data_IF_070620166494
#
_entry.id   IF_070620166494
#
_cell.length_a   1.000
_cell.length_b   1.000
_cell.length_c   1.000
_cell.angle_alpha   90.00
_cell.angle_beta   90.00
_cell.angle_gamma   90.00
#
_symmetry.space_group_name_H-M   'P 1'
#
loop_
_entity.id
_entity.type
_entity.pdbx_description
1 polymer ?
#
# COMPACT_ATOMS: atom_id res chain seq x y z
N UNK A 1 -3.68 2.75 24.13
CA UNK A 1 -3.04 2.26 23.36
C UNK A 1 -2.05 3.00 22.99
N UNK A 2 -0.94 2.75 22.94
CA UNK A 2 0.67 3.35 22.63
C UNK A 2 0.50 4.06 21.16
N UNK A 3 0.42 5.02 21.10
CA UNK A 3 0.23 5.56 19.37
C UNK A 3 1.72 5.86 18.96
N UNK A 4 1.47 5.00 17.88
CA UNK A 4 2.89 4.81 16.89
C UNK A 4 3.00 5.75 16.00
N UNK A 5 4.31 6.66 15.92
CA UNK A 5 4.28 7.62 14.76
C UNK A 5 4.17 6.66 13.22
N UNK A 6 2.93 7.35 12.61
CA UNK A 6 3.49 7.18 11.73
C UNK A 6 4.35 7.15 10.25
N UNK A 7 5.35 8.07 10.83
CA UNK A 7 6.33 8.42 10.02
C UNK A 7 7.41 9.59 11.01
N UNK A 8 8.98 9.43 11.69
CA UNK A 8 9.68 10.46 11.91
C UNK A 8 10.91 10.71 11.17
N UNK A 9 10.87 12.03 11.17
CA UNK A 9 12.23 12.92 10.58
C UNK A 9 12.32 13.99 10.97
N UNK A 10 12.89 14.91 10.37
CA UNK A 10 13.79 15.71 10.62
C UNK A 10 13.21 17.14 9.71
N UNK A 11 12.97 18.22 10.36
CA UNK A 11 11.80 19.34 9.83
C UNK A 11 13.04 20.31 9.88
N UNK A 12 13.40 21.14 8.40
CA UNK A 12 14.91 21.98 8.58
C UNK A 12 14.00 23.39 8.13
N UNK A 13 14.22 24.25 8.78
CA UNK A 13 13.79 25.74 8.43
C UNK A 13 15.27 26.37 8.65
N UNK A 14 15.51 26.71 7.70
CA UNK A 14 17.11 27.59 7.58
C UNK A 14 18.14 27.15 7.72
N UNK A 15 18.45 26.93 9.01
CA UNK A 15 19.87 26.07 9.67
C UNK A 15 19.50 25.76 10.67
N UNK A 16 17.81 25.97 11.01
CA UNK A 16 17.61 24.85 12.25
C UNK A 16 17.28 23.56 11.76
N UNK A 17 17.22 22.32 12.62
CA UNK A 17 17.37 20.90 12.43
C UNK A 17 16.46 20.46 13.58
N UNK A 18 14.98 20.02 13.36
CA UNK A 18 14.56 19.63 14.76
C UNK A 18 13.75 18.53 14.18
N UNK A 19 14.28 17.48 15.00
CA UNK A 19 13.31 16.25 14.97
C UNK A 19 11.92 16.49 15.27
N UNK A 20 10.73 15.99 14.62
CA UNK A 20 9.64 15.66 14.39
C UNK A 20 9.36 14.23 14.60
N UNK A 21 7.77 14.05 15.00
CA UNK A 21 7.43 12.44 14.74
C UNK A 21 5.71 12.91 14.48
N UNK A 22 5.06 12.38 13.49
CA UNK A 22 4.10 12.54 12.38
C UNK A 22 2.74 11.93 13.21
N UNK A 23 1.67 11.79 13.76
CA UNK A 23 0.77 11.06 14.52
C UNK A 23 -0.35 11.36 13.42
N UNK A 24 -1.58 10.54 13.08
CA UNK A 24 -2.74 10.60 12.93
C UNK A 24 -3.94 11.11 13.77
N UNK A 25 -4.32 12.55 13.68
CA UNK A 25 -5.19 13.03 13.75
C UNK A 25 -6.40 12.35 13.95
N UNK A 26 -6.37 11.76 13.89
CA UNK A 26 -7.76 9.92 13.83
C UNK A 26 -7.20 8.80 14.51
N UNK A 27 -7.68 8.45 15.02
CA UNK A 27 -7.74 7.13 16.02
C UNK A 27 -8.33 5.81 15.06
N UNK A 28 -7.99 5.02 14.32
CA UNK A 28 -8.34 4.02 13.78
C UNK A 28 -8.89 2.77 14.74
N UNK A 29 -8.52 3.45 16.21
CA UNK A 29 -8.05 1.98 17.21
C UNK A 29 -9.98 1.47 17.44
N UNK A 30 -10.88 2.11 17.27
CA UNK A 30 -12.44 1.53 17.11
C UNK A 30 -13.14 1.21 15.84
N UNK A 31 -12.18 0.98 14.57
CA UNK A 31 -12.63 0.60 13.32
C UNK A 31 -12.81 -0.96 13.61
N UNK A 32 -14.03 -1.12 13.54
CA UNK A 32 -14.57 -3.08 13.68
C UNK A 32 -13.58 -3.32 12.47
N UNK A 33 -12.76 -4.01 12.17
CA UNK A 33 -12.25 -4.81 10.95
C UNK A 33 -13.41 -6.36 11.25
N UNK A 34 -14.27 -6.37 10.12
CA UNK A 34 -15.15 -7.80 9.49
C UNK A 34 -14.08 -8.64 8.52
N UNK A 35 -14.39 -9.68 9.57
CA UNK A 35 -13.58 -10.92 8.58
C UNK A 35 -14.96 -11.68 8.12
N UNK A 36 -14.49 -12.34 7.18
CA UNK A 36 -15.52 -13.09 6.08
C UNK A 36 -15.34 -14.41 6.64
N UNK A 37 -16.33 -15.10 6.93
CA UNK A 37 -16.58 -16.06 7.90
C UNK A 37 -17.61 -17.05 6.91
N UNK A 38 -17.19 -18.17 6.81
CA UNK A 38 -18.10 -19.30 6.31
C UNK A 38 -19.01 -19.72 6.95
N UNK A 39 -20.77 -19.02 6.65
CA UNK A 39 -21.95 -19.48 7.89
C UNK A 39 -22.17 -20.67 8.15
N UNK A 40 -21.66 -22.05 7.27
CA UNK A 40 -22.37 -23.14 7.31
C UNK A 40 -21.05 -23.61 8.62
N UNK A 41 -19.92 -23.97 8.05
CA UNK A 41 -18.83 -24.07 8.84
C UNK A 41 -18.34 -23.09 10.04
N UNK A 42 -18.51 -21.55 10.42
CA UNK A 42 -17.74 -20.93 11.21
C UNK A 42 -16.44 -20.74 11.29
N UNK A 43 -15.83 -21.16 10.13
CA UNK A 43 -14.18 -20.65 9.60
C UNK A 43 -14.13 -19.48 8.65
N UNK A 44 -13.10 -19.15 9.09
CA UNK A 44 -12.41 -17.75 8.32
C UNK A 44 -12.14 -18.40 6.91
N UNK A 45 -12.71 -17.31 5.99
CA UNK A 45 -11.99 -17.79 4.39
C UNK A 45 -10.66 -17.16 4.15
N UNK A 46 -10.62 -18.10 3.65
CA UNK A 46 -8.56 -17.54 3.01
C UNK A 46 -9.19 -17.49 1.14
N UNK A 47 -8.03 -16.20 1.13
CA UNK A 47 -8.35 -15.93 -0.39
C UNK A 47 -6.80 -16.06 -0.93
N UNK A 48 -7.19 -17.20 -1.92
CA UNK A 48 -6.33 -17.52 -2.89
C UNK A 48 -5.98 -17.04 -3.95
N UNK A 49 -5.28 -16.62 -4.86
CA UNK A 49 -5.13 -16.16 -6.16
C UNK A 49 -5.33 -18.00 -6.59
N UNK A 50 -6.17 -17.90 -7.92
CA UNK A 50 -5.85 -19.08 -8.22
C UNK A 50 -6.32 -19.18 -9.93
N UNK A 51 -5.61 -19.59 -11.24
CA UNK A 51 -5.76 -19.29 -12.68
C UNK A 51 -7.23 -19.20 -13.23
N UNK A 52 -7.32 -18.47 -14.23
CA UNK A 52 -9.03 -18.63 -13.99
C UNK A 52 -9.34 -19.84 -15.23
N UNK A 53 -8.43 -19.93 -15.96
CA UNK A 53 -8.79 -21.90 -16.73
C UNK A 53 -8.15 -22.66 -16.47
N UNK A 54 -7.28 -22.56 -15.65
CA UNK A 54 -6.89 -24.20 -14.90
C UNK A 54 -7.17 -24.57 -13.65
N UNK A 55 -7.52 -23.58 -12.88
CA UNK A 55 -7.76 -23.76 -11.45
C UNK A 55 -7.04 -23.86 -10.78
N UNK A 56 -5.94 -23.92 -11.20
CA UNK A 56 -4.53 -24.06 -10.23
C UNK A 56 -4.00 -22.72 -9.70
N UNK A 57 -4.09 -23.19 -7.67
CA UNK A 57 -3.31 -22.10 -6.76
C UNK A 57 -1.96 -21.41 -7.84
N UNK A 58 -1.72 -20.07 -7.47
CA UNK A 58 -0.77 -19.53 -8.00
C UNK A 58 0.06 -19.12 -7.06
N UNK A 59 1.01 -19.18 -6.72
CA UNK A 59 1.98 -18.52 -5.50
C UNK A 59 2.13 -17.36 -5.67
N UNK A 60 2.17 -16.58 -4.68
CA UNK A 60 1.97 -14.68 -4.75
C UNK A 60 3.67 -14.59 -5.41
N UNK A 61 4.62 -15.19 -5.31
CA UNK A 61 5.72 -15.12 -6.06
C UNK A 61 5.66 -15.14 -7.44
N UNK A 62 5.08 -15.68 -8.36
CA UNK A 62 4.32 -16.24 -9.58
C UNK A 62 3.64 -14.88 -10.05
N UNK A 63 2.63 -14.41 -9.56
CA UNK A 63 1.79 -13.14 -9.47
C UNK A 63 2.37 -12.25 -10.32
N UNK A 64 1.79 -11.80 -11.38
CA UNK A 64 2.24 -10.32 -12.04
C UNK A 64 1.68 -9.31 -12.43
N UNK A 65 1.58 -8.56 -12.21
CA UNK A 65 0.73 -8.05 -12.40
C UNK A 65 0.66 -7.03 -13.71
N UNK A 66 -0.87 -7.44 -14.66
CA UNK A 66 -1.23 -6.58 -15.39
C UNK A 66 -1.90 -5.50 -15.81
N UNK A 67 -1.68 -4.83 -16.70
CA UNK A 67 -2.83 -3.78 -16.87
C UNK A 67 -3.40 -4.23 -18.62
N UNK A 68 -4.36 -4.01 -18.71
CA UNK A 68 -5.99 -4.54 -19.74
C UNK A 68 -5.55 -2.62 -20.82
N UNK A 69 -5.32 -2.95 -22.15
CA UNK A 69 -4.83 -1.91 -22.97
C UNK A 69 -6.24 -1.94 -23.86
N UNK A 70 -6.67 -3.25 -24.16
CA UNK A 70 -8.09 -3.67 -25.05
C UNK A 70 -8.53 -5.27 -24.43
N UNK A 71 -10.01 -5.57 -24.56
CA UNK A 71 -10.29 -6.35 -24.34
C UNK A 71 -9.47 -7.26 -25.08
N UNK A 72 -9.03 -8.49 -23.74
CA UNK A 72 -8.49 -9.68 -23.61
C UNK A 72 -6.62 -9.80 -23.89
N UNK A 73 -6.23 -8.37 -23.71
CA UNK A 73 -5.03 -8.13 -24.22
C UNK A 73 -4.27 -7.48 -23.10
N UNK A 74 -3.55 -8.05 -22.45
CA UNK A 74 -2.51 -7.55 -21.37
C UNK A 74 -1.00 -7.20 -21.53
N UNK A 75 -0.74 -6.19 -20.61
CA UNK A 75 0.34 -5.59 -20.60
C UNK A 75 1.40 -5.65 -19.13
N UNK A 76 1.95 -6.76 -19.41
CA UNK A 76 2.77 -7.13 -18.18
C UNK A 76 3.97 -6.02 -17.44
N UNK A 77 3.55 -5.46 -15.91
CA UNK A 77 4.33 -5.10 -15.52
C UNK A 77 5.39 -5.52 -15.13
N UNK A 78 7.05 -5.91 -15.24
CA UNK A 78 7.95 -6.06 -14.37
C UNK A 78 8.76 -5.00 -13.65
N UNK A 79 8.64 -5.58 -12.48
CA UNK A 79 9.27 -4.83 -11.16
C UNK A 79 10.57 -3.46 -11.96
N UNK A 80 11.69 -4.17 -12.46
CA UNK A 80 11.97 -3.08 -13.74
C UNK A 80 11.13 -1.55 -14.26
N UNK A 81 10.19 -2.25 -14.52
CA UNK A 81 9.51 -1.14 -15.56
C UNK A 81 8.51 -0.09 -14.18
N UNK A 82 8.12 -0.65 -13.11
CA UNK A 82 7.54 0.14 -12.26
C UNK A 82 8.59 1.31 -11.73
N UNK A 83 9.47 0.76 -11.37
CA UNK A 83 10.33 1.57 -11.06
C UNK A 83 11.28 3.21 -11.17
N UNK A 84 10.94 3.23 -12.79
CA UNK A 84 11.48 4.25 -13.85
C UNK A 84 10.40 5.31 -14.07
N UNK A 85 9.16 4.94 -13.58
CA UNK A 85 7.41 5.65 -13.51
C UNK A 85 7.23 5.91 -11.96
N UNK A 86 8.48 5.86 -10.82
CA UNK A 86 7.97 6.37 -9.25
C UNK A 86 9.10 7.55 -9.49
N UNK A 87 9.75 7.99 -10.33
CA UNK A 87 10.62 9.36 -9.84
C UNK A 87 9.65 10.46 -10.51
N UNK A 88 8.99 11.22 -9.28
CA UNK A 88 9.34 12.64 -9.17
C UNK A 88 8.44 13.31 -8.52
N UNK A 89 8.84 12.85 -7.15
CA UNK A 89 7.74 13.71 -6.30
C UNK A 89 9.15 14.48 -5.24
N UNK A 90 9.86 15.11 -5.23
CA UNK A 90 10.71 15.92 -4.29
C UNK A 90 9.30 16.36 -2.82
N UNK A 91 8.84 15.58 -2.08
CA UNK A 91 8.12 16.00 -1.22
C UNK A 91 8.83 17.07 0.08
N UNK A 92 9.42 18.52 -0.22
CA UNK A 92 9.88 19.35 -0.10
C UNK A 92 8.50 20.39 0.22
N UNK A 93 7.64 20.12 1.40
CA UNK A 93 6.54 20.98 1.77
C UNK A 93 7.55 22.34 2.36
N UNK A 94 7.92 23.13 1.43
CA UNK A 94 8.58 24.56 1.31
C UNK A 94 7.74 25.25 1.90
N UNK A 95 6.95 25.61 3.05
CA UNK A 95 6.35 26.93 3.91
C UNK A 95 6.78 28.31 3.95
N UNK A 96 6.99 29.23 2.93
CA UNK A 96 7.40 30.51 2.81
C UNK A 96 6.04 31.02 3.82
N UNK A 97 6.67 31.85 4.23
CA UNK A 97 6.14 32.80 4.97
C UNK A 97 6.58 34.11 5.05
N UNK A 98 6.24 35.53 4.33
CA UNK A 98 6.52 36.77 4.24
C UNK A 98 6.45 37.33 5.51
#
# INVERSE_FOLDING_TARGET
>A
MAQRPSWEGHLRLSLLSCPVALYGATSRAGDVSFRLINPETGNRICQVAMDAETGVEVERRDLVRGFEIEKDRYVLLTDERSRAFALRAPRSSTLSNS
#
